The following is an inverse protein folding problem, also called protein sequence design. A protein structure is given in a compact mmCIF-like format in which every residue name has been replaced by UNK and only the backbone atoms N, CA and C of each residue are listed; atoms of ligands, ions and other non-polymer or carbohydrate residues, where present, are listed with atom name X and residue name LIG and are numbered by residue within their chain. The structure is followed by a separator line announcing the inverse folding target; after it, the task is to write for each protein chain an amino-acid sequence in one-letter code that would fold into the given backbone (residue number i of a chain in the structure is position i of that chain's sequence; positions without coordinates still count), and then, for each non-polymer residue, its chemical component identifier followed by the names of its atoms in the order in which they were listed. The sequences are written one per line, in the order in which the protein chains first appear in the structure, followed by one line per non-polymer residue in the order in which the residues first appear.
data_IF_778187201854
#
_entry.id   IF_778187201854
#
_cell.length_a   1.000
_cell.length_b   1.000
_cell.length_c   1.000
_cell.angle_alpha   90.00
_cell.angle_beta   90.00
_cell.angle_gamma   90.00
#
_symmetry.space_group_name_H-M   'P 1'
#
loop_
_entity.id
_entity.type
_entity.pdbx_description
1 polymer ?
#
# COMPACT_ATOMS: atom_id res chain seq x y z
N UNK A 1 -15.79 67.95 -22.79
CA UNK A 1 -15.59 66.43 -21.66
C UNK A 1 -17.07 65.92 -21.69
N UNK A 2 -18.00 65.83 -22.51
CA UNK A 2 -19.46 65.36 -21.89
C UNK A 2 -19.98 63.86 -23.05
N UNK A 3 -18.99 63.36 -23.74
CA UNK A 3 -19.70 62.70 -24.28
C UNK A 3 -19.34 60.87 -23.85
N UNK A 4 -18.77 60.71 -22.82
CA UNK A 4 -18.61 59.32 -22.71
C UNK A 4 -19.58 58.63 -21.62
N UNK A 5 -20.51 59.82 -20.89
CA UNK A 5 -21.86 59.41 -20.20
C UNK A 5 -22.84 58.44 -20.77
N UNK A 6 -23.38 59.14 -22.15
CA UNK A 6 -24.50 58.41 -22.79
C UNK A 6 -24.04 57.04 -23.16
N UNK A 7 -23.18 56.31 -23.69
CA UNK A 7 -22.78 55.25 -24.26
C UNK A 7 -23.05 53.86 -22.83
N UNK A 8 -22.64 54.42 -21.72
CA UNK A 8 -22.69 53.24 -20.93
C UNK A 8 -24.26 52.99 -20.66
N UNK A 9 -25.03 54.10 -20.77
CA UNK A 9 -26.54 53.83 -20.37
C UNK A 9 -27.32 52.72 -21.51
N UNK A 10 -26.61 52.98 -22.44
CA UNK A 10 -27.63 52.22 -23.19
C UNK A 10 -27.05 50.74 -23.45
N UNK A 11 -26.04 50.57 -22.87
CA UNK A 11 -25.20 49.18 -22.46
C UNK A 11 -25.75 48.54 -21.55
N UNK A 12 -26.22 48.76 -20.42
CA UNK A 12 -27.05 48.55 -19.20
C UNK A 12 -28.78 47.90 -19.34
N UNK A 13 -29.12 48.96 -20.23
CA UNK A 13 -30.28 48.48 -20.71
C UNK A 13 -31.09 47.59 -21.99
N UNK A 14 -29.75 46.97 -23.05
CA UNK A 14 -30.36 45.92 -23.38
C UNK A 14 -30.14 44.36 -22.66
N UNK A 15 -29.61 44.82 -21.69
CA UNK A 15 -29.04 43.29 -21.00
C UNK A 15 -30.52 42.87 -20.31
N UNK A 16 -31.60 43.87 -19.99
CA UNK A 16 -32.93 43.53 -19.07
C UNK A 16 -34.28 42.61 -19.91
N UNK A 17 -33.97 42.71 -21.69
CA UNK A 17 -34.82 41.92 -22.60
C UNK A 17 -34.19 40.78 -22.82
N UNK A 18 -34.09 39.68 -21.86
CA UNK A 18 -33.54 38.45 -22.43
C UNK A 18 -34.95 37.52 -22.02
N UNK A 19 -35.42 37.39 -23.04
CA UNK A 19 -36.88 36.98 -22.55
C UNK A 19 -36.67 35.20 -21.72
N UNK A 20 -36.60 35.32 -20.78
CA UNK A 20 -36.53 33.87 -19.90
C UNK A 20 -37.46 33.04 -20.61
N UNK A 21 -37.00 31.77 -21.32
CA UNK A 21 -37.43 31.10 -22.11
C UNK A 21 -37.69 30.14 -20.50
N UNK A 22 -38.92 29.86 -20.71
CA UNK A 22 -39.60 28.47 -19.39
C UNK A 22 -39.45 27.51 -20.16
N UNK A 23 -38.27 27.06 -19.78
CA UNK A 23 -38.20 25.85 -20.34
C UNK A 23 -39.71 24.61 -19.77
N UNK A 24 -40.36 24.38 -20.60
CA UNK A 24 -41.44 23.23 -19.94
C UNK A 24 -41.04 21.83 -19.80
N UNK A 25 -40.87 21.38 -18.34
CA UNK A 25 -40.68 20.09 -18.50
C UNK A 25 -41.14 19.00 -18.80
N UNK A 26 -41.09 18.63 -19.81
CA UNK A 26 -42.42 17.88 -20.41
C UNK A 26 -42.03 16.68 -19.33
N UNK A 27 -43.33 16.40 -18.40
CA UNK A 27 -43.23 15.57 -18.02
C UNK A 27 -43.84 14.25 -19.11
N UNK A 28 -42.16 13.87 -19.02
CA UNK A 28 -42.59 12.28 -20.02
C UNK A 28 -42.91 11.05 -18.90
N UNK A 29 -43.89 11.05 -18.53
CA UNK A 29 -44.13 9.88 -18.07
C UNK A 29 -43.40 8.79 -18.25
N UNK A 30 -42.52 8.47 -16.98
CA UNK A 30 -42.12 7.60 -17.13
C UNK A 30 -42.61 6.04 -17.43
N UNK A 31 -42.37 5.67 -19.13
CA UNK A 31 -42.86 4.25 -18.90
C UNK A 31 -42.08 3.73 -18.50
N UNK A 32 -42.89 2.25 -17.08
CA UNK A 32 -42.42 1.58 -16.60
C UNK A 32 -41.78 0.70 -17.73
N UNK A 33 -40.50 0.83 -17.60
CA UNK A 33 -39.58 -0.22 -18.26
C UNK A 33 -39.25 -0.87 -17.13
N UNK A 34 -40.57 -2.45 -17.01
CA UNK A 34 -40.05 -3.64 -16.52
C UNK A 34 -38.70 -4.04 -16.72
N UNK A 35 -37.71 -3.61 -15.25
CA UNK A 35 -36.66 -3.96 -15.18
C UNK A 35 -36.18 -6.02 -15.42
N UNK A 36 -36.87 -5.88 -16.63
CA UNK A 36 -35.83 -7.65 -16.20
C UNK A 36 -34.93 -7.60 -15.66
N UNK A 37 -34.85 -8.05 -14.36
CA UNK A 37 -33.96 -8.46 -13.57
C UNK A 37 -33.00 -9.94 -14.52
N UNK A 38 -32.22 -9.82 -15.07
CA UNK A 38 -30.93 -10.00 -15.93
C UNK A 38 -30.48 -11.18 -15.15
N UNK A 39 -30.81 -12.48 -14.68
CA UNK A 39 -30.55 -13.41 -13.96
C UNK A 39 -28.96 -13.15 -13.30
N UNK A 40 -28.52 -12.78 -12.77
CA UNK A 40 -26.68 -12.20 -11.96
C UNK A 40 -26.62 -14.12 -12.42
N UNK A 41 -25.82 -14.09 -13.10
CA UNK A 41 -24.88 -15.44 -13.39
C UNK A 41 -23.34 -14.98 -11.62
N UNK A 42 -23.49 -16.04 -10.79
CA UNK A 42 -22.84 -16.07 -10.00
C UNK A 42 -21.48 -16.92 -10.39
N UNK A 43 -20.51 -16.36 -10.40
CA UNK A 43 -18.80 -17.21 -10.73
C UNK A 43 -18.50 -17.54 -8.91
N UNK A 44 -18.33 -18.30 -8.77
CA UNK A 44 -18.26 -19.29 -7.86
C UNK A 44 -16.15 -18.96 -7.64
N UNK A 45 -15.25 -18.57 -6.97
CA UNK A 45 -14.37 -18.58 -6.89
C UNK A 45 -13.70 -20.26 -6.50
N UNK A 46 -12.21 -21.06 -7.83
CA UNK A 46 -12.16 -21.86 -7.51
C UNK A 46 -11.70 -22.39 -5.98
N UNK A 47 -11.22 -21.07 -5.97
CA UNK A 47 -10.40 -20.99 -4.32
C UNK A 47 -11.54 -20.93 -2.94
N UNK A 48 -12.53 -21.32 -3.12
CA UNK A 48 -12.97 -21.61 -2.13
C UNK A 48 -12.86 -20.20 -1.43
N UNK A 49 -13.65 -20.20 -0.33
CA UNK A 49 -13.29 -18.80 0.93
C UNK A 49 -12.00 -19.35 1.65
N UNK A 50 -11.07 -18.45 1.49
CA UNK A 50 -9.85 -18.21 2.53
C UNK A 50 -10.68 -18.24 3.58
N UNK A 51 -9.44 -19.51 4.80
CA UNK A 51 -9.37 -18.97 5.78
C UNK A 51 -9.31 -17.82 6.90
N UNK A 52 -10.28 -17.12 7.92
CA UNK A 52 -9.79 -16.04 8.81
C UNK A 52 -8.69 -15.88 8.96
N UNK A 53 -7.99 -15.11 8.33
CA UNK A 53 -6.35 -14.64 8.71
C UNK A 53 -6.88 -13.95 9.72
N UNK A 54 -6.08 -14.31 11.56
CA UNK A 54 -5.04 -13.59 12.42
C UNK A 54 -4.59 -12.53 12.23
N UNK A 55 -4.64 -11.49 12.07
CA UNK A 55 -4.17 -10.35 11.93
C UNK A 55 -3.06 -10.22 13.64
N UNK A 56 -2.12 -10.90 13.09
CA UNK A 56 -1.31 -10.69 14.15
C UNK A 56 -0.63 -8.87 14.29
N UNK A 57 -0.19 -8.39 15.50
CA UNK A 57 0.30 -7.23 15.31
C UNK A 57 1.91 -7.29 15.18
N UNK A 58 2.65 -6.24 14.81
CA UNK A 58 3.80 -6.44 14.56
C UNK A 58 4.51 -6.39 15.77
N UNK A 59 5.65 -7.18 15.79
CA UNK A 59 6.34 -6.80 17.13
C UNK A 59 7.08 -5.34 17.84
N UNK A 60 6.94 -4.83 18.33
CA UNK A 60 7.22 -3.58 19.25
C UNK A 60 8.50 -3.15 17.91
N UNK A 61 9.08 -2.26 18.00
CA UNK A 61 10.13 -1.70 17.46
C UNK A 61 11.21 -1.29 18.46
N UNK A 62 12.13 -1.79 18.31
CA UNK A 62 13.33 -1.10 19.21
C UNK A 62 13.44 0.20 19.32
N UNK A 63 13.34 0.75 20.49
CA UNK A 63 13.57 2.70 20.13
C UNK A 63 15.30 3.14 19.89
N UNK A 64 16.06 2.06 19.83
CA UNK A 64 17.68 2.30 19.13
C UNK A 64 18.31 0.71 18.98
N UNK A 65 19.24 0.88 18.54
CA UNK A 65 20.04 -0.06 18.17
C UNK A 65 21.23 -0.36 18.63
N UNK A 66 21.50 0.72 19.78
CA UNK A 66 22.78 0.25 20.39
C UNK A 66 22.69 -1.09 21.50
N UNK A 67 23.95 -1.66 21.12
CA UNK A 67 23.86 -3.13 22.34
C UNK A 67 22.93 -4.17 21.91
N UNK A 68 22.14 -3.86 20.53
CA UNK A 68 21.50 -4.86 19.64
C UNK A 68 22.32 -5.98 19.52
N UNK A 69 21.54 -7.37 19.40
CA UNK A 69 21.91 -8.21 18.50
C UNK A 69 21.01 -8.02 17.22
N UNK A 70 22.00 -8.27 16.14
CA UNK A 70 21.20 -8.42 14.66
C UNK A 70 21.27 -9.73 13.98
N UNK A 71 20.18 -10.36 13.99
CA UNK A 71 20.61 -11.30 12.89
C UNK A 71 20.54 -10.89 11.53
N UNK A 72 21.29 -11.29 10.44
CA UNK A 72 21.15 -10.98 9.38
C UNK A 72 21.11 -12.75 8.36
N UNK A 73 19.87 -13.25 8.09
CA UNK A 73 19.86 -14.67 7.81
C UNK A 73 19.69 -14.70 6.36
N UNK A 74 20.48 -15.28 5.44
CA UNK A 74 20.83 -15.33 4.03
C UNK A 74 19.75 -16.56 4.13
N UNK A 75 18.37 -16.80 3.09
CA UNK A 75 17.34 -17.55 2.77
C UNK A 75 18.02 -18.28 1.68
N UNK A 76 19.40 -18.46 1.11
CA UNK A 76 19.88 -19.13 -0.13
C UNK A 76 19.38 -18.63 -1.37
N UNK A 77 18.88 -17.99 -1.81
CA UNK A 77 18.94 -17.21 -2.96
C UNK A 77 19.95 -16.84 -3.77
N UNK A 78 20.50 -16.93 -5.09
CA UNK A 78 21.83 -16.66 -5.66
C UNK A 78 21.90 -15.68 -5.66
N UNK A 79 23.40 -14.88 -5.11
CA UNK A 79 23.61 -13.68 -5.11
C UNK A 79 23.08 -12.69 -3.86
N UNK A 80 22.08 -13.41 -3.17
CA UNK A 80 21.84 -12.60 -1.19
C UNK A 80 22.72 -13.07 -0.53
N UNK A 81 23.35 -14.18 -0.27
CA UNK A 81 24.39 -14.36 0.93
C UNK A 81 25.48 -12.59 0.49
N UNK A 82 26.02 -12.61 -0.89
CA UNK A 82 27.53 -11.50 -1.14
C UNK A 82 26.40 -10.10 -0.12
N UNK A 83 25.08 -9.75 -0.57
CA UNK A 83 24.42 -8.70 -0.47
C UNK A 83 23.96 -8.42 0.88
N UNK A 84 23.80 -9.34 1.64
CA UNK A 84 23.52 -9.51 3.06
C UNK A 84 25.13 -9.53 3.66
N UNK A 85 25.52 -10.17 3.12
CA UNK A 85 27.06 -10.16 3.77
C UNK A 85 27.98 -8.79 3.52
N UNK A 86 27.70 -8.18 2.79
CA UNK A 86 28.19 -6.75 2.87
C UNK A 86 27.28 -6.35 3.67
N UNK A 87 25.88 -5.99 3.92
CA UNK A 87 24.71 -5.12 4.66
C UNK A 87 25.73 -5.87 6.33
N UNK A 88 26.62 -6.82 6.35
CA UNK A 88 26.59 -7.28 8.07
C UNK A 88 28.17 -6.79 8.21
N UNK A 89 28.64 -6.61 7.17
CA UNK A 89 30.21 -5.14 6.83
C UNK A 89 29.57 -4.14 7.27
N UNK A 90 29.17 -3.60 6.82
CA UNK A 90 28.62 -2.13 6.60
C UNK A 90 27.99 -2.02 8.19
N UNK A 91 27.48 -2.79 8.74
CA UNK A 91 27.01 -2.44 10.17
C UNK A 91 28.16 -2.45 11.22
N UNK A 92 28.92 -3.24 11.19
CA UNK A 92 30.21 -3.47 12.21
C UNK A 92 31.17 -2.45 11.77
N UNK A 93 31.09 -1.39 10.54
CA UNK A 93 32.01 -0.48 10.64
C UNK A 93 31.25 0.87 10.88
N UNK A 94 29.85 0.86 10.89
CA UNK A 94 29.20 2.30 10.63
C UNK A 94 28.60 2.17 12.15
N UNK A 95 28.11 0.78 13.41
CA UNK A 95 27.15 0.82 14.00
C UNK A 95 28.39 -0.14 15.19
N UNK A 96 29.45 0.32 15.57
CA UNK A 96 29.94 -1.05 16.34
C UNK A 96 29.53 -1.36 17.41
N UNK A 97 28.40 -0.22 17.99
CA UNK A 97 27.65 -0.82 19.37
C UNK A 97 26.78 -2.41 18.29
N UNK A 98 26.72 -2.42 17.68
CA UNK A 98 25.22 -3.56 17.26
C UNK A 98 26.64 -4.65 17.19
N UNK A 99 25.86 -5.46 18.00
CA UNK A 99 26.13 -6.86 17.26
C UNK A 99 25.15 -7.29 16.33
N UNK A 100 26.56 -8.18 15.29
CA UNK A 100 25.80 -8.71 13.97
C UNK A 100 26.04 -10.02 13.82
N UNK A 101 25.16 -10.78 13.64
CA UNK A 101 25.46 -12.31 13.02
C UNK A 101 24.35 -12.67 12.18
N UNK A 102 25.65 -13.34 11.11
CA UNK A 102 25.04 -13.51 9.56
C UNK A 102 25.07 -15.26 10.02
N UNK A 103 23.63 -15.77 9.43
CA UNK A 103 23.42 -16.93 9.56
C UNK A 103 22.91 -16.84 7.96
N UNK A 104 23.23 -18.64 7.28
CA UNK A 104 22.17 -18.84 6.39
C UNK A 104 21.87 -20.03 6.82
N UNK A 105 20.47 -19.98 6.40
CA UNK A 105 19.55 -21.02 6.73
C UNK A 105 19.56 -21.87 5.63
N UNK A 106 19.15 -23.37 6.90
CA UNK A 106 19.02 -24.51 6.26
C UNK A 106 17.93 -24.79 5.35
N UNK A 107 18.32 -25.74 3.88
CA UNK A 107 17.31 -26.11 3.20
C UNK A 107 16.56 -25.36 2.03
N UNK A 108 15.68 -25.37 1.45
CA UNK A 108 15.37 -24.81 0.34
C UNK A 108 14.68 -23.53 1.13
N UNK A 109 14.04 -22.36 0.43
CA UNK A 109 13.55 -21.27 0.87
C UNK A 109 12.04 -21.92 1.52
N UNK A 110 11.42 -22.74 0.96
CA UNK A 110 10.07 -22.70 1.46
C UNK A 110 9.94 -23.63 2.45
N UNK A 111 11.36 -23.94 3.15
CA UNK A 111 10.69 -24.80 4.52
C UNK A 111 11.58 -24.05 5.36
N UNK A 112 11.29 -24.43 6.65
CA UNK A 112 11.29 -23.83 7.77
C UNK A 112 13.10 -24.21 8.60
N UNK A 113 13.81 -23.66 8.96
CA UNK A 113 14.90 -24.25 9.72
C UNK A 113 14.92 -24.13 11.55
N UNK A 114 13.80 -25.03 11.86
CA UNK A 114 13.75 -25.17 13.53
C UNK A 114 14.56 -24.44 14.27
N UNK A 115 15.88 -24.95 14.03
CA UNK A 115 17.36 -24.58 14.98
C UNK A 115 17.11 -23.22 14.84
N UNK A 116 17.31 -22.38 13.51
CA UNK A 116 17.60 -21.55 13.23
C UNK A 116 16.83 -20.56 14.43
N UNK A 117 15.34 -20.43 13.90
CA UNK A 117 14.45 -19.96 14.01
C UNK A 117 14.58 -20.31 16.06
N UNK A 118 14.56 -21.08 16.58
CA UNK A 118 14.82 -20.87 17.83
C UNK A 118 16.36 -20.50 18.27
N UNK A 119 17.31 -20.43 17.88
CA UNK A 119 18.61 -19.55 18.23
C UNK A 119 18.19 -18.28 17.47
N UNK A 120 17.55 -17.65 16.88
CA UNK A 120 17.08 -16.24 17.08
C UNK A 120 16.42 -16.20 17.61
N UNK A 121 15.37 -16.40 18.15
CA UNK A 121 13.76 -16.44 18.90
C UNK A 121 14.82 -16.16 20.66
N UNK A 122 15.79 -17.07 20.85
CA UNK A 122 16.52 -16.99 22.07
C UNK A 122 17.68 -15.52 22.16
N UNK A 123 18.19 -15.26 21.35
CA UNK A 123 19.55 -14.12 20.99
C UNK A 123 19.13 -13.07 20.29
N UNK A 124 18.37 -13.00 19.23
CA UNK A 124 18.16 -11.65 18.49
C UNK A 124 17.82 -10.73 19.28
N UNK A 125 17.78 -9.67 19.27
CA UNK A 125 16.91 -8.69 19.03
C UNK A 125 15.81 -7.92 17.69
N UNK A 126 16.20 -8.09 16.81
CA UNK A 126 16.23 -7.76 15.35
C UNK A 126 16.56 -8.57 14.69
N UNK A 127 15.61 -9.32 13.07
CA UNK A 127 16.24 -10.11 11.95
C UNK A 127 15.96 -8.90 10.71
N UNK A 128 16.94 -9.56 9.98
CA UNK A 128 16.67 -8.97 8.98
C UNK A 128 17.25 -10.56 7.72
N UNK A 129 15.89 -10.46 7.24
CA UNK A 129 15.71 -11.98 6.17
C UNK A 129 15.97 -11.72 4.75
N UNK A 130 16.04 -12.57 4.07
CA UNK A 130 16.26 -12.15 2.68
C UNK A 130 17.58 -12.92 2.13
N UNK A 131 16.93 -13.08 0.92
CA UNK A 131 16.05 -12.13 -0.36
C UNK A 131 14.97 -12.79 -0.93
N UNK A 132 13.68 -11.66 -0.36
CA UNK A 132 12.73 -12.73 -1.01
C UNK A 132 12.53 -12.65 -2.15
N UNK A 133 11.31 -13.09 -3.35
CA UNK A 133 11.55 -13.88 -4.86
C UNK A 133 10.24 -13.11 -4.94
#
# INVERSE_FOLDING_TARGET
MKVRFTAFLAALFCLMLWPTGQAHAGNKKASDVSKTVEPRLAVLSPLGTPPAIQLLAMAPRPNGLDGKTIYIVDDGFPGGEVLLNEMAVWFNHNMPSVKVVFRTKAGPFEYEDPRLFAEIKEKADAVIMGMGH
#
